data_IF_927038786745
#
_entry.id   IF_927038786745
#
_cell.length_a   1.000
_cell.length_b   1.000
_cell.length_c   1.000
_cell.angle_alpha   90.00
_cell.angle_beta   90.00
_cell.angle_gamma   90.00
#
_symmetry.space_group_name_H-M   'P 1'
#
loop_
_entity.id
_entity.type
_entity.pdbx_description
1 polymer ?
#
# COMPACT_ATOMS: atom_id res chain seq x y z
N UNK A 1 7.13 5.05 12.57
CA UNK A 1 7.91 4.69 11.63
C UNK A 1 8.01 6.01 10.35
N UNK A 2 6.75 6.84 10.91
CA UNK A 2 6.62 7.99 9.82
C UNK A 2 7.76 9.15 9.92
N UNK A 3 8.62 9.58 10.65
CA UNK A 3 9.29 10.87 10.80
C UNK A 3 10.70 10.63 9.89
N UNK A 4 10.83 9.35 9.28
CA UNK A 4 11.84 9.86 8.49
C UNK A 4 11.32 9.62 6.73
N UNK A 5 10.18 9.34 6.44
CA UNK A 5 9.50 9.23 5.31
C UNK A 5 9.44 10.85 5.18
N UNK A 6 9.00 11.54 5.53
CA UNK A 6 8.34 12.81 5.71
C UNK A 6 9.51 13.62 6.11
N UNK A 7 10.42 13.40 6.37
CA UNK A 7 11.90 14.27 6.23
C UNK A 7 12.41 14.02 4.90
N UNK A 8 12.21 12.87 4.41
CA UNK A 8 13.03 12.86 3.03
C UNK A 8 11.90 13.23 1.81
N UNK A 9 10.85 13.03 1.98
CA UNK A 9 9.50 13.76 0.85
C UNK A 9 9.88 15.39 1.22
N UNK A 10 10.33 15.68 2.33
CA UNK A 10 10.63 17.26 2.39
C UNK A 10 12.07 17.87 1.73
N UNK A 11 12.83 17.07 1.51
CA UNK A 11 14.20 17.38 1.30
C UNK A 11 14.23 16.80 -0.55
N UNK A 12 13.41 15.74 -0.80
CA UNK A 12 13.21 15.73 -2.14
C UNK A 12 12.07 16.71 -2.63
N UNK A 13 11.34 17.25 -2.27
CA UNK A 13 10.33 18.68 -2.45
C UNK A 13 9.26 17.59 -3.17
N UNK A 14 8.48 16.54 -2.47
CA UNK A 14 7.33 15.76 -3.04
C UNK A 14 6.51 15.98 -1.80
N UNK A 15 5.39 15.87 -2.87
CA UNK A 15 3.98 16.07 -1.87
C UNK A 15 3.88 15.29 -0.64
N UNK A 16 4.05 15.76 0.05
CA UNK A 16 3.58 15.12 1.85
C UNK A 16 2.03 14.47 1.98
N UNK A 17 1.18 14.94 1.58
CA UNK A 17 0.11 14.09 1.39
C UNK A 17 0.23 12.89 0.55
N UNK A 18 0.60 13.01 -0.73
CA UNK A 18 0.75 11.88 -1.51
C UNK A 18 1.86 10.77 -0.82
N UNK A 19 3.14 11.33 -0.24
CA UNK A 19 3.82 10.51 0.67
C UNK A 19 3.23 9.76 1.52
N UNK A 20 2.23 10.40 2.20
CA UNK A 20 1.82 9.22 2.69
C UNK A 20 0.13 8.49 2.87
N UNK A 21 -0.10 8.81 1.11
CA UNK A 21 -1.23 7.76 0.44
C UNK A 21 -0.25 6.73 -0.07
N UNK A 22 1.23 7.20 -0.56
CA UNK A 22 2.00 5.94 -0.95
C UNK A 22 1.99 5.07 -0.05
N UNK A 23 2.44 5.55 1.28
CA UNK A 23 2.58 4.66 2.57
C UNK A 23 1.55 3.82 2.83
N UNK A 24 0.39 4.26 3.20
CA UNK A 24 -0.97 3.63 3.00
C UNK A 24 -1.31 2.79 2.16
N UNK A 25 -1.65 2.56 1.08
CA UNK A 25 -1.24 2.11 0.03
C UNK A 25 -0.25 0.75 -0.17
N UNK A 26 0.83 0.77 0.01
CA UNK A 26 2.32 0.42 0.41
C UNK A 26 1.68 -0.66 1.93
N UNK A 27 1.06 -0.09 2.65
CA UNK A 27 0.62 -1.09 3.70
C UNK A 27 -0.62 -1.48 3.53
N UNK A 28 -1.51 -1.29 2.53
CA UNK A 28 -2.66 -2.15 2.25
C UNK A 28 -1.86 -3.34 1.30
N UNK A 29 -0.96 -3.87 0.86
CA UNK A 29 -0.66 -4.68 -0.27
C UNK A 29 -0.11 -5.99 0.99
N UNK A 30 0.51 -5.99 1.81
CA UNK A 30 0.99 -7.07 2.70
C UNK A 30 -0.70 -7.63 3.48
N UNK A 31 -1.92 -6.61 3.62
CA UNK A 31 -2.96 -6.76 4.26
C UNK A 31 -3.65 -7.92 3.75
N UNK A 32 -3.20 -8.06 2.35
CA UNK A 32 -4.31 -8.80 1.36
C UNK A 32 -3.66 -10.03 1.84
N UNK A 33 -2.37 -10.56 1.58
CA UNK A 33 -1.93 -11.69 2.26
C UNK A 33 -2.21 -11.71 3.52
N UNK A 34 -2.15 -11.50 4.89
CA UNK A 34 -2.18 -11.73 6.21
C UNK A 34 -3.56 -12.74 6.65
N UNK A 35 -3.37 -13.75 7.10
CA UNK A 35 -3.70 -15.21 7.10
C UNK A 35 -4.72 -14.84 8.44
N UNK A 36 -5.05 -13.53 9.19
CA UNK A 36 -5.72 -13.14 9.92
C UNK A 36 -7.09 -12.99 9.95
N UNK A 37 -7.64 -12.16 8.89
CA UNK A 37 -8.42 -11.91 8.02
C UNK A 37 -9.35 -13.39 7.16
N UNK A 38 -7.99 -13.74 6.93
CA UNK A 38 -8.61 -15.46 5.79
C UNK A 38 -9.28 -16.64 7.06
N UNK A 39 -8.29 -16.52 7.57
CA UNK A 39 -8.84 -17.67 8.87
C UNK A 39 -10.34 -17.57 9.76
N UNK A 40 -10.64 -16.43 9.63
CA UNK A 40 -12.51 -16.04 9.82
C UNK A 40 -12.91 -16.76 8.54
N UNK A 41 -12.87 -16.00 7.24
CA UNK A 41 -13.36 -16.48 5.98
C UNK A 41 -13.22 -17.82 5.88
N UNK A 42 -11.35 -18.64 5.99
CA UNK A 42 -12.28 -20.22 5.76
C UNK A 42 -12.94 -20.92 6.72
N UNK A 43 -13.20 -20.18 8.16
CA UNK A 43 -14.06 -20.80 8.58
C UNK A 43 -15.51 -21.00 8.59
N UNK A 44 -16.19 -19.84 7.78
CA UNK A 44 -17.07 -19.70 6.81
C UNK A 44 -17.54 -19.96 5.75
N UNK A 45 -16.86 -20.20 4.92
CA UNK A 45 -16.75 -20.78 3.41
C UNK A 45 -16.61 -21.93 3.59
N UNK A 46 -15.71 -22.98 4.61
CA UNK A 46 -15.24 -23.97 4.58
C UNK A 46 -14.67 -24.65 3.75
N UNK A 47 -13.46 -23.69 3.41
CA UNK A 47 -12.37 -23.97 2.11
C UNK A 47 -11.19 -24.00 2.97
N UNK A 48 -10.49 -25.13 2.01
CA UNK A 48 -9.36 -25.23 2.54
C UNK A 48 -8.03 -23.73 2.00
N UNK A 49 -7.39 -23.71 3.38
CA UNK A 49 -6.64 -22.02 3.59
C UNK A 49 -5.68 -22.36 2.00
N UNK A 50 -5.03 -23.56 1.54
CA UNK A 50 -4.08 -23.83 0.75
C UNK A 50 -4.70 -23.20 -0.84
N UNK A 51 -6.63 -23.07 -0.59
CA UNK A 51 -7.11 -22.70 -2.42
C UNK A 51 -6.66 -21.12 -2.20
N UNK A 52 -7.08 -20.65 -1.45
CA UNK A 52 -7.21 -18.97 -0.96
C UNK A 52 -5.69 -18.64 -0.86
N UNK A 53 -5.33 -18.85 -0.38
CA UNK A 53 -3.11 -18.97 -0.23
C UNK A 53 -2.99 -18.28 -1.70
N UNK A 54 -3.07 -19.34 -2.85
CA UNK A 54 -2.68 -19.42 -4.13
C UNK A 54 -3.24 -18.02 -5.01
N UNK A 55 -4.46 -17.76 -4.16
CA UNK A 55 -5.14 -16.34 -4.81
C UNK A 55 -4.77 -14.90 -4.22
N UNK A 56 -4.62 -15.04 -3.37
CA UNK A 56 -4.13 -14.04 -2.78
C UNK A 56 -2.31 -13.77 -2.94
N UNK A 57 -1.41 -14.27 -3.14
CA UNK A 57 -0.17 -14.61 -3.90
C UNK A 57 -0.40 -13.91 -5.18
N UNK A 58 -1.13 -14.69 -6.05
CA UNK A 58 -1.38 -14.63 -7.39
C UNK A 58 -2.06 -12.35 -7.75
N UNK A 59 -2.68 -12.58 -6.85
CA UNK A 59 -3.09 -10.88 -6.33
C UNK A 59 -1.92 -10.05 -6.10
N UNK A 60 -1.36 -10.71 -5.24
CA UNK A 60 -0.09 -9.37 -4.67
C UNK A 60 0.96 -9.39 -5.87
N UNK A 61 1.19 -10.81 -6.57
CA UNK A 61 2.29 -10.12 -7.70
C UNK A 61 1.32 -9.65 -8.74
N UNK A 62 0.65 -9.77 -9.53
CA UNK A 62 0.13 -8.68 -9.55
C UNK A 62 -0.43 -7.21 -9.57
N UNK A 63 -0.87 -6.79 -7.98
CA UNK A 63 -0.94 -5.57 -7.89
C UNK A 63 0.04 -4.96 -7.40
N UNK A 64 1.38 -5.71 -6.68
CA UNK A 64 2.66 -5.12 -6.12
C UNK A 64 3.09 -3.84 -7.52
N UNK A 65 3.81 -4.41 -8.78
CA UNK A 65 3.99 -3.45 -9.70
C UNK A 65 3.07 -2.87 -10.29
N UNK A 66 1.74 -3.21 -10.51
CA UNK A 66 0.41 -2.05 -10.85
C UNK A 66 0.16 -0.99 -9.60
N UNK A 67 0.46 -1.05 -8.69
CA UNK A 67 0.28 -0.14 -7.59
C UNK A 67 1.40 1.04 -7.55
N UNK A 68 2.39 0.42 -7.31
CA UNK A 68 3.61 0.48 -7.50
C UNK A 68 4.01 2.03 -8.75
N UNK A 69 3.42 1.29 -10.03
CA UNK A 69 3.92 1.99 -11.08
C UNK A 69 2.99 3.16 -11.01
N UNK A 70 1.67 2.61 -10.81
CA UNK A 70 0.46 3.75 -10.27
C UNK A 70 1.26 5.27 -9.27
N UNK A 71 1.48 4.85 -8.34
CA UNK A 71 1.91 5.76 -7.56
C UNK A 71 2.96 6.33 -8.08
N UNK A 72 3.50 6.32 -8.60
CA UNK A 72 4.85 6.56 -9.36
C UNK A 72 4.58 7.55 -10.50
N UNK A 73 3.33 6.84 -11.37
CA UNK A 73 3.25 7.50 -12.43
C UNK A 73 1.98 9.13 -11.96
N UNK A 74 1.12 8.64 -10.82
CA UNK A 74 0.63 9.69 -10.28
C UNK A 74 0.73 10.62 -9.39
N UNK A 75 2.51 10.29 -8.93
CA UNK A 75 3.31 11.58 -7.86
C UNK A 75 4.19 12.41 -9.12
N UNK A 76 4.34 12.03 -10.38
CA UNK A 76 4.61 12.70 -11.34
C UNK A 76 3.78 13.74 -11.56
N UNK A 77 2.74 13.80 -11.33
CA UNK A 77 1.15 14.56 -11.74
C UNK A 77 1.36 15.66 -10.68
N UNK A 78 1.66 15.57 -9.08
CA UNK A 78 1.34 16.55 -8.04
C UNK A 78 2.66 17.40 -7.50
N UNK A 79 1.98 18.56 -7.77
CA UNK A 79 2.77 19.92 -7.69
C UNK A 79 3.04 19.61 -5.94
N UNK A 80 4.63 20.17 -5.59
CA UNK A 80 4.49 19.69 -4.67
C UNK A 80 3.61 21.16 -3.46
N UNK A 81 3.24 20.77 -2.18
CA UNK A 81 2.33 22.08 -1.41
C UNK A 81 2.94 22.09 -0.23
N UNK A 82 3.83 23.55 0.09
CA UNK A 82 4.95 23.29 1.57
C UNK A 82 3.74 22.69 3.05
N UNK A 83 4.27 22.07 3.93
CA UNK A 83 3.08 22.10 4.88
C UNK A 83 2.78 22.83 5.52
N UNK A 84 1.33 22.98 5.49
CA UNK A 84 1.13 24.37 6.40
C UNK A 84 0.31 23.63 7.60
N UNK A 85 1.47 24.58 8.45
CA UNK A 85 1.31 23.89 10.23
C UNK A 85 0.47 25.02 10.76
N UNK A 86 -0.68 24.77 11.12
CA UNK A 86 -1.53 25.18 12.15
C UNK A 86 -0.69 25.69 13.03
#
# INVERSE_FOLDING_TARGET
EAPYLMQAANELKVHLGWTVMVYNAAEALPNLINPFFMAALLGVVGLKARDIVGYTVTQLVVHAPLVIFMLWALGETLTYHPPVIP
#
